data_IF_964034312376
#
_entry.id   IF_964034312376
#
_cell.length_a   1.000
_cell.length_b   1.000
_cell.length_c   1.000
_cell.angle_alpha   90.00
_cell.angle_beta   90.00
_cell.angle_gamma   90.00
#
_symmetry.space_group_name_H-M   'P 1'
#
loop_
_entity.id
_entity.type
_entity.pdbx_description
1 polymer ?
#
# COMPACT_ATOMS: atom_id res chain seq x y z
N UNK A 1 -18.04 0.02 -37.50
CA UNK A 1 -18.79 -0.73 -36.32
C UNK A 1 -18.35 -2.05 -36.52
N UNK A 2 -18.54 -2.62 -34.76
CA UNK A 2 -18.08 -4.22 -34.69
C UNK A 2 -19.08 -4.59 -34.67
N UNK A 3 -18.97 -6.24 -35.19
CA UNK A 3 -20.18 -7.05 -35.27
C UNK A 3 -20.29 -7.88 -33.80
N UNK A 4 -21.65 -7.59 -33.42
CA UNK A 4 -21.64 -8.19 -31.92
C UNK A 4 -22.02 -9.54 -31.66
N UNK A 5 -22.27 -10.01 -33.12
CA UNK A 5 -22.51 -11.46 -32.78
C UNK A 5 -20.68 -12.47 -33.04
N UNK A 6 -19.89 -12.16 -32.94
CA UNK A 6 -18.38 -12.52 -33.10
C UNK A 6 -17.89 -12.06 -32.10
N UNK A 7 -18.35 -11.33 -31.09
CA UNK A 7 -17.57 -10.56 -30.27
C UNK A 7 -17.43 -11.27 -28.69
N UNK A 8 -16.17 -11.78 -28.09
CA UNK A 8 -16.38 -12.25 -26.72
C UNK A 8 -16.51 -11.23 -25.49
N UNK A 9 -17.29 -11.84 -24.35
CA UNK A 9 -17.75 -10.78 -23.44
C UNK A 9 -16.60 -10.14 -22.66
N UNK A 10 -15.21 -10.48 -23.06
CA UNK A 10 -14.10 -9.40 -22.27
C UNK A 10 -14.23 -8.57 -23.23
N UNK A 11 -13.94 -8.73 -24.72
CA UNK A 11 -13.90 -7.58 -26.07
C UNK A 11 -15.12 -6.52 -25.72
N UNK A 12 -16.11 -6.93 -25.59
CA UNK A 12 -17.50 -6.05 -25.00
C UNK A 12 -17.30 -5.31 -23.90
N UNK A 13 -16.48 -6.18 -23.00
CA UNK A 13 -16.63 -5.50 -21.63
C UNK A 13 -15.46 -4.46 -21.63
N UNK A 14 -14.36 -4.81 -21.99
CA UNK A 14 -13.14 -3.88 -22.44
C UNK A 14 -13.82 -2.22 -23.33
N UNK A 15 -14.08 -2.37 -23.94
CA UNK A 15 -14.98 -1.44 -24.69
C UNK A 15 -15.84 -0.76 -24.22
N UNK A 16 -16.34 -1.44 -23.47
CA UNK A 16 -17.75 -0.70 -22.84
C UNK A 16 -16.98 0.02 -21.53
N UNK A 17 -16.17 -0.58 -20.91
CA UNK A 17 -15.15 0.09 -20.14
C UNK A 17 -14.48 1.29 -20.38
N UNK A 18 -13.94 0.84 -21.37
CA UNK A 18 -13.21 2.01 -22.51
C UNK A 18 -14.08 3.69 -22.54
N UNK A 19 -15.25 3.31 -22.92
CA UNK A 19 -16.19 4.29 -22.98
C UNK A 19 -16.55 5.31 -21.20
N UNK A 20 -16.23 4.57 -20.31
CA UNK A 20 -16.46 5.21 -18.95
C UNK A 20 -15.40 5.87 -18.60
N UNK A 21 -15.20 6.85 -17.95
CA UNK A 21 -14.12 7.78 -17.38
C UNK A 21 -14.01 7.07 -15.86
N UNK A 22 -12.68 6.56 -15.69
CA UNK A 22 -12.29 6.32 -14.71
C UNK A 22 -13.07 7.03 -12.87
N UNK A 23 -13.88 6.45 -12.76
CA UNK A 23 -13.91 7.29 -11.27
C UNK A 23 -12.72 7.52 -10.74
N UNK A 24 -12.51 9.03 -10.16
CA UNK A 24 -11.18 9.71 -9.26
C UNK A 24 -11.72 9.23 -8.19
N UNK A 25 -11.30 8.32 -7.24
CA UNK A 25 -11.15 8.48 -5.68
C UNK A 25 -10.42 9.19 -4.84
N UNK A 26 -10.88 10.31 -4.44
CA UNK A 26 -9.60 11.43 -4.37
C UNK A 26 -8.99 10.64 -3.56
N UNK A 27 -9.20 9.94 -1.77
CA UNK A 27 -8.59 8.97 -1.48
C UNK A 27 -7.56 8.09 -2.08
N UNK A 28 -8.08 7.30 -3.21
CA UNK A 28 -6.91 6.54 -3.53
C UNK A 28 -5.98 7.47 -4.22
N UNK A 29 -6.44 8.38 -4.83
CA UNK A 29 -5.18 9.34 -5.24
C UNK A 29 -4.47 9.61 -4.27
N UNK A 30 -4.62 10.46 -3.18
CA UNK A 30 -3.88 11.01 -2.03
C UNK A 30 -3.06 9.59 -1.61
N UNK A 31 -3.89 8.66 -1.12
CA UNK A 31 -2.41 7.38 -0.88
C UNK A 31 -1.69 6.83 -2.00
N UNK A 32 -1.70 6.70 -3.51
CA UNK A 32 -0.94 6.35 -4.06
C UNK A 32 0.07 7.64 -4.32
N UNK A 33 -0.19 8.92 -4.18
CA UNK A 33 0.78 10.31 -4.38
C UNK A 33 1.92 9.72 -2.79
N UNK A 34 1.64 9.89 -1.89
CA UNK A 34 2.01 8.98 -0.49
C UNK A 34 2.50 7.82 -1.00
N UNK A 35 2.31 6.94 -1.60
CA UNK A 35 3.51 5.66 -2.05
C UNK A 35 4.51 6.52 -3.06
N UNK A 36 4.15 7.31 -3.92
CA UNK A 36 4.93 7.63 -4.60
C UNK A 36 6.01 8.54 -4.13
N UNK A 37 5.61 9.09 -3.88
CA UNK A 37 6.02 10.60 -2.79
C UNK A 37 7.10 9.74 -1.85
N UNK A 38 6.97 8.89 -1.15
CA UNK A 38 7.84 8.01 0.01
C UNK A 38 8.52 7.08 -0.67
N UNK A 39 8.36 5.90 -1.94
CA UNK A 39 9.42 5.06 -2.56
C UNK A 39 10.34 6.07 -3.60
N UNK A 40 10.11 7.54 -3.94
CA UNK A 40 10.65 7.90 -4.96
C UNK A 40 12.38 8.90 -4.00
N UNK A 41 11.59 9.16 -2.52
CA UNK A 41 12.18 9.77 -1.43
C UNK A 41 13.23 8.65 -0.50
N UNK A 42 12.63 7.32 -1.09
CA UNK A 42 13.73 6.46 0.21
C UNK A 42 14.56 5.75 -1.10
N UNK A 43 14.32 5.61 -2.36
CA UNK A 43 15.08 4.91 -3.52
C UNK A 43 15.83 5.85 -4.54
N UNK A 44 15.52 7.07 -4.46
CA UNK A 44 15.79 8.18 -5.28
C UNK A 44 15.17 7.84 -6.98
N UNK A 45 14.33 6.29 -6.79
CA UNK A 45 13.55 6.58 -8.00
C UNK A 45 11.91 6.41 -7.97
N UNK A 46 11.57 7.43 -9.14
CA UNK A 46 10.13 7.28 -8.80
C UNK A 46 9.18 6.17 -9.80
N UNK A 47 8.52 5.29 -8.43
CA UNK A 47 7.63 4.38 -9.53
C UNK A 47 6.33 5.59 -10.36
N UNK A 48 6.10 4.60 -11.23
CA UNK A 48 4.99 5.14 -11.84
C UNK A 48 3.51 4.75 -11.35
N UNK A 49 2.04 5.18 -11.05
CA UNK A 49 0.96 4.46 -10.02
C UNK A 49 0.75 3.13 -10.83
N UNK A 50 1.06 2.93 -12.24
CA UNK A 50 0.81 1.95 -12.70
C UNK A 50 2.27 0.89 -12.51
N UNK A 51 2.81 0.79 -11.91
CA UNK A 51 3.98 0.03 -11.19
C UNK A 51 3.39 -0.60 -10.12
N UNK A 52 3.04 0.97 -9.19
CA UNK A 52 2.42 0.55 -7.81
C UNK A 52 1.48 -0.43 -7.97
N UNK A 53 0.39 -0.31 -8.52
CA UNK A 53 -0.80 -1.73 -8.99
C UNK A 53 -0.31 -2.82 -9.69
N UNK A 54 0.24 -2.69 -10.60
CA UNK A 54 1.27 -3.72 -11.08
C UNK A 54 1.61 -4.77 -9.78
N UNK A 55 2.95 -3.78 -9.01
CA UNK A 55 3.06 -4.75 -8.20
C UNK A 55 2.53 -5.67 -7.35
N UNK A 56 1.05 -5.22 -6.78
CA UNK A 56 0.51 -6.26 -6.06
C UNK A 56 -0.13 -6.91 -6.59
N UNK A 57 0.16 -7.74 -8.01
CA UNK A 57 -0.03 -8.63 -8.40
C UNK A 57 0.69 -9.49 -8.92
N UNK A 58 1.72 -9.69 -8.41
CA UNK A 58 3.44 -10.28 -8.02
C UNK A 58 3.18 -10.90 -7.44
N UNK A 59 3.02 -12.27 -7.33
CA UNK A 59 2.92 -13.23 -6.62
C UNK A 59 4.04 -13.76 -5.91
N UNK A 60 5.45 -13.40 -7.02
CA UNK A 60 6.86 -14.12 -6.23
C UNK A 60 7.41 -13.03 -5.06
N UNK A 61 6.70 -11.72 -4.82
CA UNK A 61 7.20 -10.87 -3.80
C UNK A 61 5.75 -10.72 -2.73
N UNK A 62 4.55 -11.13 -3.29
CA UNK A 62 3.49 -10.88 -2.31
C UNK A 62 2.73 -12.01 -2.42
N UNK A 63 2.15 -12.68 -1.44
CA UNK A 63 1.08 -13.35 -0.83
C UNK A 63 -0.53 -12.71 -1.21
N UNK A 64 -1.38 -13.90 -1.61
CA UNK A 64 -2.07 -13.20 -2.62
C UNK A 64 -3.03 -12.20 -1.65
N UNK A 65 -3.23 -13.18 -0.22
CA UNK A 65 -3.78 -12.25 0.78
C UNK A 65 -2.84 -10.73 1.60
N UNK A 66 -1.92 -10.84 1.15
CA UNK A 66 -1.04 -9.46 1.42
C UNK A 66 -1.06 -8.49 0.36
N UNK A 67 -1.15 -8.83 -0.79
CA UNK A 67 -1.62 -7.99 -2.03
C UNK A 67 -3.22 -7.65 -1.62
N UNK A 68 -4.28 -8.66 -1.28
CA UNK A 68 -5.57 -7.99 -1.42
C UNK A 68 -5.53 -7.08 -0.24
N UNK A 69 -4.87 -6.85 0.98
CA UNK A 69 -4.84 -6.18 2.17
C UNK A 69 -4.40 -5.02 1.73
N UNK A 70 -3.27 -4.55 1.14
CA UNK A 70 -2.27 -3.61 0.62
C UNK A 70 -3.38 -2.96 -0.73
N UNK A 71 -4.19 -3.64 -1.46
CA UNK A 71 -5.24 -2.90 -2.26
C UNK A 71 -6.19 -2.28 -1.90
N UNK A 72 -7.06 -3.10 -0.70
CA UNK A 72 -7.89 -2.73 0.11
C UNK A 72 -7.39 -1.45 1.07
N UNK A 73 -6.39 -1.34 1.24
CA UNK A 73 -5.98 -0.09 2.28
C UNK A 73 -5.47 0.97 1.42
N UNK A 74 -5.05 0.86 -0.01
CA UNK A 74 -4.60 2.07 -0.48
C UNK A 74 -5.95 2.68 -1.26
N UNK A 75 -7.47 1.60 -1.39
CA UNK A 75 -8.58 2.01 -1.62
C UNK A 75 -9.22 2.67 -0.48
N UNK A 76 -8.96 2.59 0.91
CA UNK A 76 -9.28 3.12 2.13
C UNK A 76 -10.57 2.03 2.22
N UNK A 77 -10.70 0.86 1.79
CA UNK A 77 -11.98 0.17 1.85
C UNK A 77 -11.91 -1.01 2.68
N UNK A 78 -11.15 -0.94 4.14
CA UNK A 78 -11.29 -1.12 5.08
C UNK A 78 -12.02 -0.70 6.30
N UNK A 79 -13.38 -1.44 6.67
CA UNK A 79 -14.21 -0.52 8.09
C UNK A 79 -13.21 -0.38 8.97
N UNK A 80 -12.48 0.76 8.86
CA UNK A 80 -12.37 1.47 10.56
C UNK A 80 -11.43 2.82 10.17
N UNK A 81 -11.96 3.47 11.36
CA UNK A 81 -11.17 5.07 11.13
C UNK A 81 -12.61 5.86 10.89
N UNK A 82 -12.34 6.33 9.18
CA UNK A 82 -12.77 7.37 8.51
C UNK A 82 -13.96 7.04 7.93
N UNK A 83 -13.78 5.01 8.20
CA UNK A 83 -15.44 4.89 7.02
C UNK A 83 -16.45 4.88 7.89
N UNK A 84 -16.54 4.97 9.37
CA UNK A 84 -17.09 4.82 10.04
C UNK A 84 -17.98 6.67 10.36
N UNK A 85 -17.47 8.11 9.85
CA UNK A 85 -17.46 8.37 9.64
C UNK A 85 -18.84 9.49 10.01
N UNK A 86 -19.66 9.27 8.78
CA UNK A 86 -20.50 9.71 8.41
C UNK A 86 -21.81 8.18 9.13
N UNK A 87 -21.49 7.42 9.94
CA UNK A 87 -22.81 6.18 10.16
C UNK A 87 -22.66 6.68 11.17
N UNK A 88 -24.36 6.08 12.30
CA UNK A 88 -24.94 6.35 13.56
C UNK A 88 -23.84 5.61 14.65
N UNK A 89 -22.89 5.01 14.26
CA UNK A 89 -21.94 3.89 15.13
C UNK A 89 -20.69 4.81 15.12
N UNK A 90 -19.93 6.15 14.58
CA UNK A 90 -19.05 6.27 14.53
C UNK A 90 -18.42 6.52 15.99
N UNK A 91 -19.37 7.02 17.14
CA UNK A 91 -18.16 7.43 18.12
C UNK A 91 -17.80 5.96 19.03
N UNK A 92 -18.47 4.73 18.22
CA UNK A 92 -17.74 3.24 19.02
C UNK A 92 -17.38 2.30 18.07
N UNK A 93 -17.23 2.95 16.17
CA UNK A 93 -16.09 2.49 15.53
C UNK A 93 -15.22 3.19 14.95
N UNK A 94 -15.26 4.25 14.98
CA UNK A 94 -13.62 5.36 14.82
C UNK A 94 -12.85 5.14 15.70
N UNK A 95 -13.04 5.29 17.10
CA UNK A 95 -12.05 5.77 17.51
C UNK A 95 -11.10 4.25 18.42
N UNK A 96 -10.30 4.18 18.38
CA UNK A 96 -9.28 2.86 19.22
C UNK A 96 -9.93 2.30 19.95
N UNK A 97 -10.63 0.83 20.34
CA UNK A 97 -10.88 0.59 21.96
C UNK A 97 -10.15 0.03 22.78
N UNK A 98 -8.88 0.16 22.38
CA UNK A 98 -7.57 -0.14 23.38
C UNK A 98 -6.42 0.24 23.42
N UNK A 99 -6.75 1.83 22.68
CA UNK A 99 -5.66 2.87 23.14
C UNK A 99 -6.46 4.18 22.70
N UNK A 100 -6.13 5.85 23.07
CA UNK A 100 -6.59 6.82 23.56
C UNK A 100 -6.29 7.07 21.76
N UNK A 101 -6.29 6.90 20.78
CA UNK A 101 -6.61 7.29 19.68
C UNK A 101 -7.95 7.61 19.38
N UNK A 102 -7.95 9.03 18.59
CA UNK A 102 -9.75 9.53 18.10
C UNK A 102 -9.85 8.66 16.95
N UNK A 103 -9.33 8.10 16.26
CA UNK A 103 -9.10 7.08 15.05
C UNK A 103 -8.45 6.12 14.88
N UNK A 104 -9.05 5.25 14.33
CA UNK A 104 -8.55 3.65 14.22
C UNK A 104 -7.92 3.84 13.01
N UNK A 105 -7.32 4.21 12.39
CA UNK A 105 -6.45 3.91 10.84
C UNK A 105 -6.02 3.16 10.90
N UNK A 106 -5.69 2.54 9.42
CA UNK A 106 -4.39 1.65 8.84
C UNK A 106 -3.08 2.02 9.06
N UNK A 107 -2.88 3.22 9.36
CA UNK A 107 -1.76 3.82 9.93
C UNK A 107 -2.10 3.89 11.37
N UNK A 108 -2.30 3.69 12.03
CA UNK A 108 -2.50 3.53 13.36
C UNK A 108 -2.33 2.38 13.49
N UNK A 109 -2.83 1.15 13.39
CA UNK A 109 -2.85 0.13 12.94
C UNK A 109 -1.89 -0.52 13.17
N UNK A 110 -0.97 -0.37 12.47
CA UNK A 110 -0.02 -0.84 11.54
C UNK A 110 1.31 -0.27 12.58
N UNK A 111 1.65 1.27 12.63
CA UNK A 111 2.77 1.70 13.03
C UNK A 111 2.77 2.39 14.80
N UNK A 112 1.27 2.90 15.19
CA UNK A 112 1.43 3.58 16.52
C UNK A 112 1.09 2.90 17.54
N UNK A 113 -0.09 2.05 16.90
CA UNK A 113 -1.54 1.33 18.24
C UNK A 113 -0.17 0.10 18.93
N UNK A 114 -0.37 0.04 20.23
CA UNK A 114 0.33 -0.68 21.35
C UNK A 114 -0.43 -2.55 21.56
N UNK A 115 -1.67 -2.55 20.88
CA UNK A 115 -2.14 -3.52 21.34
C UNK A 115 -2.92 -4.53 19.86
N UNK A 116 -2.13 -3.64 18.78
CA UNK A 116 -2.36 -4.74 17.44
C UNK A 116 -1.25 -5.73 17.58
N UNK A 117 -0.23 -5.85 18.55
CA UNK A 117 0.58 -7.00 17.99
C UNK A 117 1.68 -6.12 17.36
N UNK A 118 1.68 -5.09 16.75
CA UNK A 118 2.85 -4.56 15.58
C UNK A 118 3.83 -4.51 16.38
N UNK A 119 4.12 -3.66 17.41
CA UNK A 119 5.40 -4.28 17.84
C UNK A 119 5.97 -5.16 17.95
N UNK A 120 5.42 -6.11 18.12
CA UNK A 120 6.34 -7.70 18.00
C UNK A 120 6.50 -8.18 16.48
N UNK A 121 5.66 -7.56 15.51
CA UNK A 121 6.05 -7.88 14.19
C UNK A 121 7.12 -6.73 13.46
N UNK A 122 6.66 -5.45 14.19
CA UNK A 122 8.06 -4.41 14.20
C UNK A 122 9.75 -5.11 14.81
N UNK A 123 9.53 -5.61 15.99
CA UNK A 123 10.63 -6.44 16.01
C UNK A 123 11.47 -7.08 15.26
N UNK A 124 10.38 -8.31 15.00
CA UNK A 124 11.32 -9.42 14.05
C UNK A 124 11.12 -8.79 12.66
N UNK A 125 10.76 -7.71 11.85
CA UNK A 125 11.09 -6.71 10.83
C UNK A 125 12.61 -6.88 11.17
N UNK A 126 12.89 -5.89 12.63
CA UNK A 126 14.34 -4.89 12.43
C UNK A 126 15.26 -5.99 12.96
N UNK A 127 15.02 -7.33 13.42
CA UNK A 127 15.74 -8.07 13.37
C UNK A 127 16.32 -9.27 12.20
N UNK A 128 15.27 -9.28 11.54
CA UNK A 128 15.29 -9.40 10.09
C UNK A 128 16.22 -8.60 9.14
N UNK A 129 15.32 -7.41 9.63
CA UNK A 129 16.59 -6.03 8.72
C UNK A 129 17.99 -6.43 8.68
N UNK A 130 18.98 -6.63 10.56
CA UNK A 130 19.97 -6.44 10.51
C UNK A 130 20.72 -7.49 9.91
N UNK A 131 20.36 -8.78 9.66
CA UNK A 131 21.05 -9.62 8.35
C UNK A 131 21.60 -9.00 7.21
N UNK A 132 20.82 -7.64 6.55
CA UNK A 132 20.91 -6.94 5.51
C UNK A 132 22.29 -6.26 5.58
N UNK A 133 22.88 -6.13 6.86
CA UNK A 133 23.74 -5.29 7.10
C UNK A 133 23.51 -3.73 6.99
N UNK A 134 21.79 -3.30 6.61
CA UNK A 134 21.59 -1.99 5.93
C UNK A 134 21.21 -1.19 7.58
N UNK A 135 21.35 0.33 7.27
CA UNK A 135 20.25 1.23 8.33
C UNK A 135 18.28 1.02 7.66
N UNK A 136 17.89 0.55 8.94
CA UNK A 136 16.65 0.73 8.81
C UNK A 136 15.90 1.90 8.05
N UNK A 137 15.68 1.26 7.02
CA UNK A 137 14.88 2.81 6.43
C UNK A 137 13.52 3.39 7.23
N UNK A 138 13.19 4.69 6.98
CA UNK A 138 11.85 5.61 7.49
C UNK A 138 10.84 4.54 7.04
N UNK A 139 10.03 3.89 8.54
CA UNK A 139 9.15 3.06 7.66
C UNK A 139 7.78 4.24 8.12
N UNK A 140 7.01 4.65 6.89
CA UNK A 140 5.58 5.21 6.86
C UNK A 140 4.85 4.21 6.42
N UNK A 141 3.92 4.67 6.56
CA UNK A 141 2.44 4.42 5.43
C UNK A 141 2.37 3.81 4.18
N UNK A 142 3.19 4.89 3.84
CA UNK A 142 3.50 5.11 2.14
C UNK A 142 4.79 3.69 1.84
N UNK A 143 5.22 3.61 2.38
CA UNK A 143 6.32 2.76 2.38
C UNK A 143 5.78 0.92 2.49
N UNK A 144 4.90 0.70 3.47
CA UNK A 144 4.14 -0.53 3.13
C UNK A 144 2.91 -0.78 2.31
N UNK A 145 2.66 0.70 1.94
CA UNK A 145 1.41 0.45 0.74
C UNK A 145 2.58 0.18 -0.38
N UNK A 146 3.50 0.27 -0.11
CA UNK A 146 4.00 0.80 -1.72
C UNK A 146 5.86 -0.17 -1.71
N UNK A 147 5.42 -1.36 -0.78
CA UNK A 147 6.47 -1.90 -1.02
C UNK A 147 6.72 -3.25 -1.99
N UNK A 148 6.16 -3.54 -2.71
CA UNK A 148 6.25 -4.12 -3.73
C UNK A 148 6.56 -3.42 -4.94
N UNK A 149 6.98 -2.15 -5.01
CA UNK A 149 7.62 -1.30 -5.80
C UNK A 149 9.21 -1.27 -5.28
N UNK A 150 9.52 -1.39 -4.36
CA UNK A 150 10.81 -1.04 -3.46
C UNK A 150 11.87 -2.28 -4.19
N UNK A 151 13.00 -1.46 -4.67
CA UNK A 151 14.08 -2.50 -5.21
C UNK A 151 14.88 -2.06 -4.31
N UNK A 152 15.66 -2.85 -3.30
CA UNK A 152 17.03 -2.71 -2.88
C UNK A 152 18.18 -3.65 -3.91
N UNK A 153 18.82 -2.34 -4.31
CA UNK A 153 19.91 -2.66 -5.11
C UNK A 153 21.42 -2.65 -4.63
N UNK A 154 21.86 -3.99 -4.97
CA UNK A 154 23.48 -3.96 -4.79
C UNK A 154 24.53 -2.75 -5.37
N UNK A 155 25.52 -2.43 -4.30
CA UNK A 155 26.17 -1.54 -5.39
C UNK A 155 27.33 -1.95 -5.98
N UNK A 156 27.05 -1.58 -7.65
CA UNK A 156 28.11 -2.37 -8.53
C UNK A 156 29.46 -2.95 -7.91
N UNK A 157 29.90 -2.64 -6.86
CA UNK A 157 31.00 -3.04 -6.60
C UNK A 157 30.97 -4.42 -5.85
N UNK A 158 30.05 -4.83 -5.51
CA UNK A 158 29.66 -6.31 -4.70
C UNK A 158 29.86 -6.01 -3.19
N UNK A 159 30.59 -4.84 -2.75
CA UNK A 159 29.81 -4.47 -1.36
C UNK A 159 29.02 -4.15 -0.40
N UNK A 160 27.92 -3.41 -1.15
CA UNK A 160 26.58 -2.81 -0.49
C UNK A 160 25.43 -2.68 -1.42
N UNK A 161 24.15 -3.52 -0.84
CA UNK A 161 22.73 -2.71 -1.24
C UNK A 161 22.91 -1.20 -0.62
N UNK A 162 22.79 -0.66 -1.54
CA UNK A 162 22.30 1.30 -1.33
C UNK A 162 21.34 1.20 -1.07
N UNK A 163 20.31 1.51 0.27
CA UNK A 163 19.37 2.39 0.39
C UNK A 163 19.77 3.77 0.66
N UNK A 164 19.41 4.51 -0.61
CA UNK A 164 20.35 6.24 -0.51
C UNK A 164 19.65 6.52 0.42
N UNK A 165 19.90 6.94 1.59
CA UNK A 165 19.25 8.13 2.79
C UNK A 165 20.14 8.77 2.99
N UNK A 166 20.14 9.81 2.26
CA UNK A 166 20.40 11.13 2.15
C UNK A 166 20.45 11.92 3.62
#
# INVERSE_FOLDING_TARGET
GARLSVMTQSKLYRGARARKPPVIRKRTKENIELVVNTVEALTGTKPTQEAVWQSLNRQEALSKKSSAFLWKAIHEAHKVGKYWEHTGVRDTHMPCELCDSPVESIEHILLECKASGQQEVWKQVRELWKETGKPLPHIALGLILGIGVVEIREDPTGSRLAIRLL
#
